data_IF_410715382270
#
_entry.id   IF_410715382270
#
_cell.length_a   1.000
_cell.length_b   1.000
_cell.length_c   1.000
_cell.angle_alpha   90.00
_cell.angle_beta   90.00
_cell.angle_gamma   90.00
#
_symmetry.space_group_name_H-M   'P 1'
#
loop_
_entity.id
_entity.type
_entity.pdbx_description
1 polymer ?
#
# COMPACT_ATOMS: atom_id res chain seq x y z
N UNK A 1 -55.42 26.74 -15.11
CA UNK A 1 -54.57 26.69 -13.86
C UNK A 1 -54.46 24.99 -13.92
N UNK A 2 -55.65 24.01 -14.14
CA UNK A 2 -55.34 22.52 -14.25
C UNK A 2 -54.49 22.23 -15.11
N UNK A 3 -54.19 22.03 -16.60
CA UNK A 3 -53.06 22.63 -17.45
C UNK A 3 -51.64 22.63 -16.97
N UNK A 4 -51.09 23.51 -16.15
CA UNK A 4 -50.59 24.05 -15.81
C UNK A 4 -50.12 22.95 -14.42
N UNK A 5 -51.04 22.85 -13.47
CA UNK A 5 -50.32 21.34 -12.65
C UNK A 5 -50.12 20.04 -13.15
N UNK A 6 -50.66 19.29 -14.22
CA UNK A 6 -50.57 18.41 -14.85
C UNK A 6 -49.33 18.71 -15.69
N UNK A 7 -48.60 19.73 -16.30
CA UNK A 7 -47.03 19.74 -16.74
C UNK A 7 -46.50 19.89 -15.59
N UNK A 8 -46.64 20.81 -14.76
CA UNK A 8 -45.33 20.30 -13.37
C UNK A 8 -45.74 19.42 -12.78
N UNK A 9 -46.60 18.80 -12.81
CA UNK A 9 -46.25 16.85 -12.29
C UNK A 9 -45.67 15.94 -13.23
N UNK A 10 -46.13 16.17 -14.58
CA UNK A 10 -45.45 15.50 -15.52
C UNK A 10 -43.49 15.40 -15.32
N UNK A 11 -43.34 17.01 -15.57
CA UNK A 11 -42.16 17.83 -15.65
C UNK A 11 -41.05 16.98 -14.19
N UNK A 12 -41.90 16.90 -13.04
CA UNK A 12 -41.35 16.25 -11.70
C UNK A 12 -41.30 14.89 -11.91
N UNK A 13 -42.06 14.15 -12.50
CA UNK A 13 -42.13 12.82 -12.99
C UNK A 13 -41.10 12.45 -13.63
N UNK A 14 -41.00 13.24 -14.90
CA UNK A 14 -39.62 12.88 -15.84
C UNK A 14 -37.82 13.31 -14.62
N UNK A 15 -38.13 14.13 -14.02
CA UNK A 15 -36.80 14.61 -13.17
C UNK A 15 -36.56 13.21 -12.05
N UNK A 16 -37.73 13.09 -11.60
CA UNK A 16 -37.42 11.79 -10.77
C UNK A 16 -37.29 10.61 -11.24
N UNK A 17 -37.78 10.44 -12.44
CA UNK A 17 -37.40 8.68 -13.18
C UNK A 17 -35.88 9.20 -13.86
N UNK A 18 -36.04 10.45 -14.07
CA UNK A 18 -34.20 10.22 -15.23
C UNK A 18 -33.04 10.83 -13.57
N UNK A 19 -33.41 11.43 -12.34
CA UNK A 19 -32.72 10.85 -11.36
C UNK A 19 -32.63 9.42 -11.17
N UNK A 20 -33.55 8.71 -10.83
CA UNK A 20 -33.37 7.66 -10.75
C UNK A 20 -32.72 6.63 -11.14
N UNK A 21 -32.90 6.85 -12.81
CA UNK A 21 -31.77 6.16 -13.51
C UNK A 21 -30.65 6.35 -13.15
N UNK A 22 -30.08 7.63 -13.08
CA UNK A 22 -28.88 7.99 -13.39
C UNK A 22 -28.18 7.53 -11.98
N UNK A 23 -29.23 7.70 -10.62
CA UNK A 23 -28.18 6.72 -9.09
C UNK A 23 -28.45 5.72 -9.80
N UNK A 24 -29.38 4.89 -9.82
CA UNK A 24 -28.97 3.58 -10.17
C UNK A 24 -28.04 3.19 -11.17
N UNK A 25 -28.19 3.54 -12.31
CA UNK A 25 -26.49 3.58 -12.97
C UNK A 25 -25.16 3.32 -12.28
N UNK A 26 -25.22 4.72 -11.11
CA UNK A 26 -23.89 4.91 -10.76
C UNK A 26 -23.60 3.89 -9.69
N UNK A 27 -24.53 3.16 -8.67
CA UNK A 27 -24.05 2.13 -7.94
C UNK A 27 -24.35 0.84 -9.06
N UNK A 28 -24.51 0.80 -9.93
CA UNK A 28 -24.34 -0.54 -10.82
C UNK A 28 -22.48 -0.43 -11.49
N UNK A 29 -22.13 0.80 -11.40
CA UNK A 29 -20.81 0.69 -11.72
C UNK A 29 -19.59 0.55 -11.05
N UNK A 30 -19.95 1.28 -9.43
CA UNK A 30 -19.43 1.08 -8.64
C UNK A 30 -19.31 -0.40 -8.18
N UNK A 31 -19.92 -1.75 -9.05
CA UNK A 31 -20.32 -2.89 -8.77
C UNK A 31 -18.99 -3.60 -9.43
N UNK A 32 -18.85 -2.76 -10.34
CA UNK A 32 -17.40 -3.67 -11.50
C UNK A 32 -16.18 -3.19 -10.91
N UNK A 33 -15.43 -4.09 -10.02
CA UNK A 33 -14.49 -4.36 -9.16
C UNK A 33 -13.46 -5.00 -10.49
N UNK A 34 -12.08 -4.12 -10.71
CA UNK A 34 -10.89 -4.50 -10.61
C UNK A 34 -9.98 -5.71 -9.38
N UNK A 35 -9.58 -6.79 -10.08
CA UNK A 35 -8.57 -6.80 -8.46
C UNK A 35 -7.09 -6.90 -9.51
N UNK A 36 -6.47 -6.68 -9.04
CA UNK A 36 -4.75 -6.63 -9.54
C UNK A 36 -3.93 -7.35 -8.56
N UNK A 37 -3.01 -8.46 -8.86
CA UNK A 37 -1.78 -8.61 -8.01
C UNK A 37 -0.80 -8.66 -8.56
N UNK A 38 0.38 -8.13 -7.66
CA UNK A 38 1.75 -8.37 -7.66
C UNK A 38 2.44 -9.96 -7.39
N UNK A 39 2.45 -10.51 -8.67
CA UNK A 39 3.24 -11.76 -8.28
C UNK A 39 4.48 -12.09 -7.05
N UNK A 40 4.64 -12.82 -6.60
CA UNK A 40 5.73 -12.79 -5.57
C UNK A 40 7.38 -12.24 -6.21
N UNK A 41 8.24 -11.68 -5.66
CA UNK A 41 9.33 -11.00 -5.77
C UNK A 41 9.13 -10.16 -7.64
N UNK A 42 8.08 -9.78 -7.67
CA UNK A 42 7.51 -8.91 -8.78
C UNK A 42 6.94 -7.33 -7.89
N UNK A 43 6.66 -6.52 -8.77
CA UNK A 43 6.02 -5.27 -8.51
C UNK A 43 5.13 -5.00 -9.77
N UNK A 44 4.22 -4.40 -9.66
CA UNK A 44 3.41 -4.00 -10.66
C UNK A 44 3.05 -1.96 -10.26
N UNK A 45 3.46 -1.47 -11.35
CA UNK A 45 2.94 -0.36 -11.79
C UNK A 45 1.82 -0.22 -12.64
N UNK A 46 0.33 0.56 -11.49
CA UNK A 46 -0.74 1.29 -12.13
C UNK A 46 -0.98 2.59 -12.14
N UNK A 47 -1.69 3.07 -13.37
CA UNK A 47 -2.69 4.25 -13.24
C UNK A 47 -3.87 3.97 -12.93
N UNK A 48 -4.34 4.75 -12.25
CA UNK A 48 -5.78 4.90 -11.66
C UNK A 48 -6.67 5.73 -12.43
N UNK A 49 -7.79 5.52 -13.21
CA UNK A 49 -8.91 6.52 -13.90
C UNK A 49 -8.53 7.63 -13.61
N UNK A 50 -8.83 7.72 -12.02
CA UNK A 50 -8.41 9.69 -11.29
C UNK A 50 -7.11 10.18 -11.83
N UNK A 51 -6.29 9.24 -12.24
CA UNK A 51 -4.68 10.14 -12.81
C UNK A 51 -3.95 9.34 -11.37
N UNK A 52 -4.34 8.99 -10.48
CA UNK A 52 -3.88 8.65 -8.95
C UNK A 52 -2.85 7.44 -9.86
N UNK A 53 -1.73 7.15 -9.23
CA UNK A 53 -0.49 6.39 -9.55
C UNK A 53 -0.27 5.13 -8.64
N UNK A 54 -0.34 4.24 -8.40
CA UNK A 54 -0.18 3.33 -7.58
C UNK A 54 1.30 2.14 -8.08
N UNK A 55 1.91 1.85 -6.98
CA UNK A 55 3.27 0.99 -6.90
C UNK A 55 2.37 -0.54 -6.26
N UNK A 56 2.17 -1.65 -6.55
CA UNK A 56 1.81 -2.29 -5.67
C UNK A 56 3.30 -2.97 -5.50
N UNK A 57 4.36 -3.37 -4.08
CA UNK A 57 5.10 -4.37 -4.13
C UNK A 57 4.58 -5.98 -3.70
N UNK A 58 5.94 -7.30 -3.93
CA UNK A 58 5.81 -8.44 -3.81
C UNK A 58 4.95 -8.70 -3.36
N UNK A 59 3.52 -9.65 -3.47
CA UNK A 59 2.34 -10.76 -3.02
C UNK A 59 1.62 -9.49 -2.89
N UNK A 60 1.85 -8.34 -3.23
CA UNK A 60 0.18 -6.97 -2.62
C UNK A 60 -1.13 -7.28 -3.43
N UNK A 61 -2.29 -6.88 -3.53
CA UNK A 61 -3.17 -6.75 -4.15
C UNK A 61 -4.23 -5.74 -3.69
N UNK A 62 -4.46 -5.12 -4.89
CA UNK A 62 -5.24 -3.98 -5.09
C UNK A 62 -6.46 -4.29 -5.41
N UNK A 63 -8.11 -3.77 -5.14
CA UNK A 63 -9.08 -3.89 -5.31
C UNK A 63 -9.86 -2.64 -5.61
N UNK A 64 -10.09 -1.92 -6.46
CA UNK A 64 -10.80 -1.02 -6.94
C UNK A 64 -12.10 -0.88 -8.21
N UNK A 65 -13.10 -0.02 -7.93
CA UNK A 65 -14.30 -0.17 -9.09
C UNK A 65 -13.30 0.47 -10.52
N UNK A 66 -14.13 0.30 -11.24
CA UNK A 66 -13.35 0.72 -12.79
C UNK A 66 -14.04 1.90 -12.55
N UNK A 67 -14.81 2.36 -12.02
CA UNK A 67 -14.97 3.95 -12.04
C UNK A 67 -15.35 4.81 -10.30
N UNK A 68 -14.73 5.39 -10.05
CA UNK A 68 -15.06 6.14 -8.99
C UNK A 68 -16.02 6.84 -8.86
N UNK A 69 -17.51 6.44 -8.85
CA UNK A 69 -18.76 6.97 -9.43
C UNK A 69 -19.14 7.70 -8.12
N UNK A 70 -18.91 7.34 -6.43
CA UNK A 70 -19.86 8.17 -5.46
C UNK A 70 -18.97 9.26 -5.03
N UNK A 71 -19.14 9.95 -3.61
CA UNK A 71 -18.32 10.72 -3.19
C UNK A 71 -17.31 10.40 -2.88
N UNK A 72 -16.94 9.12 -2.74
CA UNK A 72 -15.26 8.93 -2.34
C UNK A 72 -14.38 7.69 -3.56
N UNK A 73 -13.02 8.01 -3.25
CA UNK A 73 -12.47 6.94 -4.32
C UNK A 73 -11.39 6.18 -3.34
N UNK A 74 -12.39 5.27 -3.48
CA UNK A 74 -12.54 3.37 -2.57
C UNK A 74 -11.55 2.65 -3.31
N UNK A 75 -10.46 2.36 -2.75
CA UNK A 75 -9.69 0.99 -3.11
C UNK A 75 -9.55 0.28 -1.88
N UNK A 76 -9.50 -1.36 -2.07
CA UNK A 76 -9.05 -2.26 -0.79
C UNK A 76 -7.74 -2.29 -1.42
N UNK A 77 -6.50 -2.61 0.38
CA UNK A 77 -5.20 -3.05 0.12
C UNK A 77 -5.43 -4.13 0.82
N UNK A 78 -4.33 -5.49 0.21
CA UNK A 78 -3.32 -6.43 1.00
C UNK A 78 -2.40 -6.37 0.90
N UNK A 79 -1.59 -6.26 1.68
CA UNK A 79 0.40 -6.13 1.20
C UNK A 79 0.52 -4.76 1.13
N UNK A 80 1.96 -4.51 0.68
CA UNK A 80 2.36 -3.44 0.70
C UNK A 80 2.15 -2.47 -0.70
N UNK A 81 1.32 -1.58 -0.69
CA UNK A 81 1.55 -0.13 -2.06
C UNK A 81 2.21 1.03 -1.49
N UNK A 82 2.59 1.55 -2.27
CA UNK A 82 3.01 3.07 -2.37
C UNK A 82 1.73 3.88 -3.34
N UNK A 83 1.77 4.85 -3.10
CA UNK A 83 0.43 5.92 -3.44
C UNK A 83 0.81 7.08 -3.85
N UNK A 84 1.06 7.37 -4.94
CA UNK A 84 0.84 9.29 -5.62
C UNK A 84 -0.34 9.47 -6.14
N UNK A 85 -1.35 10.28 -5.43
CA UNK A 85 -2.76 10.52 -5.22
C UNK A 85 -3.12 11.64 -5.88
N UNK A 86 -3.92 11.75 -6.86
CA UNK A 86 -3.94 13.05 -7.52
C UNK A 86 -5.08 13.43 -6.69
N UNK A 87 -4.75 15.25 -6.49
CA UNK A 87 -5.24 15.96 -5.29
C UNK A 87 -6.98 16.30 -6.19
N UNK A 88 -7.80 16.17 -4.91
CA UNK A 88 -9.05 16.21 -5.33
C UNK A 88 -9.56 16.64 -4.18
N UNK A 89 -10.12 18.00 -3.41
CA UNK A 89 -10.61 18.03 -2.36
C UNK A 89 -12.01 17.75 -2.08
N UNK A 90 -12.43 17.70 -3.38
CA UNK A 90 -14.14 17.28 -3.25
C UNK A 90 -14.50 15.69 -3.26
N UNK A 91 -13.45 15.03 -3.21
CA UNK A 91 -13.63 13.86 -3.42
C UNK A 91 -12.45 13.03 -2.72
N UNK A 92 -12.53 12.76 -1.47
CA UNK A 92 -11.54 11.81 -0.79
C UNK A 92 -11.18 10.79 -1.63
N UNK A 93 -9.62 9.93 -1.13
CA UNK A 93 -9.04 8.57 -1.50
C UNK A 93 -8.75 8.27 -0.10
N UNK A 94 -9.67 7.06 -0.33
CA UNK A 94 -9.68 5.85 0.73
C UNK A 94 -9.23 4.46 0.29
N UNK A 95 -7.96 4.18 1.71
CA UNK A 95 -7.30 2.79 0.94
C UNK A 95 -8.14 2.46 2.06
N UNK A 96 -9.20 1.28 1.85
CA UNK A 96 -9.41 -0.01 3.10
C UNK A 96 -8.30 -1.33 3.60
N UNK A 97 -8.14 -1.18 4.70
CA UNK A 97 -7.27 -2.27 4.60
C UNK A 97 -7.51 -3.22 5.86
N UNK A 98 -7.08 -3.94 6.12
CA UNK A 98 -7.57 -5.37 7.47
C UNK A 98 -8.01 -4.49 8.70
N UNK A 99 -6.93 -3.73 8.93
CA UNK A 99 -6.93 -2.90 10.09
C UNK A 99 -7.12 -1.31 10.47
N UNK A 100 -7.12 -0.80 9.56
CA UNK A 100 -7.22 0.85 9.61
C UNK A 100 -8.01 1.53 7.98
N UNK A 101 -8.48 2.66 7.77
CA UNK A 101 -9.11 3.16 6.90
C UNK A 101 -7.87 4.44 6.80
N UNK A 102 -7.48 4.28 5.59
CA UNK A 102 -6.56 5.29 5.37
C UNK A 102 -7.14 6.68 4.47
N UNK A 103 -7.16 7.52 4.72
CA UNK A 103 -8.19 8.83 3.71
C UNK A 103 -7.61 9.90 3.65
N UNK A 104 -7.29 10.66 2.70
CA UNK A 104 -6.17 11.67 1.95
C UNK A 104 -7.49 11.98 0.76
N UNK A 105 -6.87 13.25 0.39
CA UNK A 105 -7.32 14.54 -0.75
C UNK A 105 -6.03 14.78 -1.79
N UNK A 106 -5.20 13.91 -1.36
CA UNK A 106 -3.87 14.26 -2.64
C UNK A 106 -2.41 14.04 -2.14
N UNK A 107 -2.14 13.06 -1.93
CA UNK A 107 -1.00 12.70 -0.87
C UNK A 107 0.20 11.79 -1.82
N UNK A 108 1.37 11.83 -1.56
CA UNK A 108 2.27 10.73 -1.51
C UNK A 108 2.36 10.09 -0.08
N UNK A 109 2.20 8.74 -0.20
CA UNK A 109 2.49 8.00 1.17
C UNK A 109 2.44 6.11 0.73
N UNK A 110 3.08 5.96 1.61
CA UNK A 110 3.20 4.26 2.02
C UNK A 110 2.48 3.40 2.79
N UNK A 111 1.26 2.43 2.45
CA UNK A 111 1.09 1.53 3.17
C UNK A 111 1.54 0.17 3.25
N UNK A 112 1.24 -0.43 4.24
CA UNK A 112 1.93 -1.72 4.62
C UNK A 112 0.94 -2.15 5.17
N UNK A 113 0.22 -3.09 4.59
CA UNK A 113 -1.08 -4.01 5.48
C UNK A 113 -1.14 -5.27 5.00
N UNK A 114 0.55 -6.26 5.92
CA UNK A 114 0.89 -7.40 5.87
C UNK A 114 -0.53 -7.80 6.89
N UNK A 115 -1.46 -9.21 6.22
CA UNK A 115 -2.32 -9.80 7.27
C UNK A 115 -1.97 -10.93 7.17
N UNK A 116 -0.39 -11.61 6.71
CA UNK A 116 0.19 -12.53 7.46
C UNK A 116 0.70 -12.19 9.27
N UNK A 117 1.53 -11.13 8.87
CA UNK A 117 1.60 -11.04 10.28
C UNK A 117 1.42 -10.02 11.28
N UNK A 118 -0.52 -9.73 10.77
CA UNK A 118 -1.32 -8.48 11.42
C UNK A 118 -0.38 -7.39 11.63
N UNK A 119 0.40 -6.98 10.46
CA UNK A 119 1.21 -5.91 10.97
C UNK A 119 0.47 -4.60 10.29
N UNK A 120 0.85 -3.51 10.25
CA UNK A 120 -0.04 -2.47 9.82
C UNK A 120 1.03 -0.97 9.88
N UNK A 121 1.13 -0.43 9.03
CA UNK A 121 1.87 0.75 8.98
C UNK A 121 1.64 1.61 7.89
N UNK A 122 1.68 2.62 8.20
CA UNK A 122 1.62 4.19 7.30
C UNK A 122 2.61 5.16 7.58
N UNK A 123 3.38 5.29 6.46
CA UNK A 123 4.15 6.50 6.19
C UNK A 123 3.94 7.32 5.54
N UNK A 124 4.06 8.87 5.99
CA UNK A 124 3.26 10.23 4.71
C UNK A 124 4.77 11.14 4.57
N UNK A 125 4.96 10.95 3.05
CA UNK A 125 6.10 11.81 2.67
C UNK A 125 5.89 12.76 2.28
N UNK A 126 4.22 13.48 1.66
CA UNK A 126 3.79 14.60 1.05
C UNK A 126 2.58 14.72 1.34
N UNK A 127 1.75 15.75 2.09
CA UNK A 127 0.14 15.84 1.97
C UNK A 127 -0.32 15.94 3.43
N UNK A 128 -0.95 15.14 3.82
CA UNK A 128 -1.49 14.51 5.12
C UNK A 128 -2.85 13.43 4.98
N UNK A 129 -2.26 12.80 6.00
CA UNK A 129 -3.46 11.18 5.77
C UNK A 129 -3.91 11.18 7.16
N UNK A 130 -5.03 10.71 7.30
CA UNK A 130 -5.96 10.64 8.07
C UNK A 130 -6.18 9.10 8.60
N UNK A 131 -6.01 8.41 9.40
CA UNK A 131 -6.18 6.93 10.03
C UNK A 131 -7.19 6.72 10.95
N UNK A 132 -7.88 5.99 10.72
CA UNK A 132 -9.07 5.53 11.66
C UNK A 132 -8.98 3.81 11.81
N UNK A 133 -8.72 3.28 12.94
CA UNK A 133 -8.98 1.98 13.38
C UNK A 133 -10.39 1.64 12.87
N UNK A 134 -10.00 0.31 12.48
CA UNK A 134 -11.62 -0.49 12.16
C UNK A 134 -12.18 -1.26 13.19
N UNK A 135 -10.76 -1.44 14.46
CA UNK A 135 -11.65 -2.01 15.36
C UNK A 135 -12.01 -1.01 16.57
N UNK A 136 -11.65 0.14 16.25
CA UNK A 136 -12.37 1.64 17.15
C UNK A 136 -11.93 2.32 16.46
N UNK A 137 -13.46 3.36 15.79
CA UNK A 137 -13.32 4.55 15.12
C UNK A 137 -12.75 5.38 15.96
N UNK A 138 -12.49 5.27 17.34
CA UNK A 138 -12.45 6.70 18.00
C UNK A 138 -10.82 6.96 18.31
N UNK A 139 -10.21 6.09 17.68
CA UNK A 139 -8.44 5.70 17.37
C UNK A 139 -8.71 6.57 16.27
N UNK A 140 -8.00 7.58 16.17
CA UNK A 140 -7.80 8.43 14.68
C UNK A 140 -6.61 9.48 14.87
N UNK A 141 -5.75 9.28 14.08
CA UNK A 141 -4.85 10.13 13.36
C UNK A 141 -4.36 10.65 12.43
N UNK A 142 -3.78 11.51 12.40
CA UNK A 142 -3.21 12.74 11.40
C UNK A 142 -1.72 12.82 11.03
N UNK A 143 -1.66 12.25 10.13
CA UNK A 143 -0.16 12.54 9.58
C UNK A 143 0.19 13.56 9.05
N UNK A 144 1.42 13.80 9.88
CA UNK A 144 2.06 15.39 8.60
C UNK A 144 3.46 14.15 8.25
N UNK A 145 4.02 15.30 7.15
CA UNK A 145 5.27 14.78 6.24
C UNK A 145 6.36 14.26 7.19
N UNK A 146 6.86 13.14 6.66
CA UNK A 146 8.13 11.90 8.11
C UNK A 146 7.48 11.87 9.15
N UNK A 147 6.11 11.39 9.28
CA UNK A 147 5.50 10.80 10.47
C UNK A 147 5.05 8.93 9.60
N UNK A 148 4.84 8.20 10.60
CA UNK A 148 4.57 7.03 10.68
C UNK A 148 3.59 6.84 11.44
N UNK A 149 2.43 6.13 11.51
CA UNK A 149 1.28 5.30 12.37
C UNK A 149 1.77 3.95 12.12
N UNK A 150 1.33 3.05 13.13
CA UNK A 150 1.98 1.26 13.32
C UNK A 150 0.24 1.14 14.04
N UNK A 151 -0.06 0.59 13.47
CA UNK A 151 -1.19 -0.65 14.38
C UNK A 151 -0.39 -1.56 15.20
N UNK A 152 -0.80 -1.72 15.97
CA UNK A 152 0.13 -2.95 16.96
C UNK A 152 -1.01 -3.12 17.99
N UNK A 153 -1.23 -4.55 18.78
CA UNK A 153 -2.06 -4.50 19.53
C UNK A 153 -3.08 -3.89 20.30
N UNK A 154 -4.29 -3.48 18.83
CA UNK A 154 -5.65 -3.03 18.83
C UNK A 154 -4.90 -1.41 19.13
N UNK A 155 -3.98 -1.21 19.09
CA UNK A 155 -3.50 0.17 19.00
C UNK A 155 -3.08 1.02 18.04
N UNK A 156 -2.75 2.09 17.99
CA UNK A 156 -3.28 3.20 16.77
C UNK A 156 -1.66 4.03 17.07
N UNK A 157 -0.26 4.07 17.11
CA UNK A 157 0.83 4.36 17.19
C UNK A 157 1.27 5.33 16.11
N UNK A 158 1.97 6.76 16.50
CA UNK A 158 2.35 7.75 15.94
C UNK A 158 4.17 7.68 16.41
N UNK A 159 4.71 7.62 15.17
CA UNK A 159 6.19 7.48 15.22
C UNK A 159 7.14 8.61 14.23
N UNK A 160 7.79 9.14 14.50
CA UNK A 160 8.76 9.36 13.05
C UNK A 160 9.07 8.41 11.95
N UNK A 161 9.20 8.99 11.12
CA UNK A 161 9.64 8.07 9.42
C UNK A 161 11.23 8.23 9.78
N UNK A 162 12.11 6.92 10.59
CA UNK A 162 13.49 7.57 10.62
C UNK A 162 14.36 7.00 8.98
N UNK A 163 13.62 6.08 8.98
CA UNK A 163 14.57 5.85 7.12
C UNK A 163 13.73 6.59 5.86
N UNK A 164 14.56 7.43 5.62
CA UNK A 164 14.04 8.30 4.50
C UNK A 164 14.26 7.47 3.10
N UNK A 165 14.68 5.63 2.96
CA UNK A 165 14.76 5.17 1.91
C UNK A 165 13.78 3.92 2.12
N UNK A 166 12.98 3.85 2.68
CA UNK A 166 11.97 2.86 3.07
C UNK A 166 11.15 2.48 1.93
N UNK A 167 10.94 3.72 0.58
CA UNK A 167 10.13 3.39 -0.24
C UNK A 167 11.06 3.12 -1.42
N UNK A 168 12.57 3.15 -1.18
CA UNK A 168 13.18 3.25 -2.48
C UNK A 168 12.57 1.58 -3.24
N UNK A 169 12.09 0.78 -2.97
CA UNK A 169 11.72 -0.14 -3.76
C UNK A 169 10.81 0.47 -4.92
N UNK A 170 10.48 1.93 -4.78
CA UNK A 170 9.39 2.00 -5.83
C UNK A 170 10.60 2.36 -7.12
N UNK A 171 12.12 2.71 -6.49
CA UNK A 171 12.85 3.05 -7.67
C UNK A 171 13.20 1.52 -8.19
N UNK A 172 13.20 0.41 -7.42
CA UNK A 172 14.21 -0.70 -7.70
C UNK A 172 15.25 -0.72 -6.66
N UNK A 173 15.20 -0.32 -5.69
CA UNK A 173 16.17 -0.24 -5.10
C UNK A 173 15.80 -0.61 -3.28
N UNK A 174 16.80 -1.24 -2.49
CA UNK A 174 16.85 -1.35 -1.49
C UNK A 174 18.23 -1.09 -0.65
N UNK A 175 17.56 -0.07 0.38
CA UNK A 175 18.65 0.26 1.01
C UNK A 175 19.37 -0.23 2.07
N UNK A 176 20.34 -0.58 2.61
CA UNK A 176 21.44 -1.09 3.59
C UNK A 176 21.47 -0.43 4.48
N UNK A 177 21.73 0.75 4.27
CA UNK A 177 22.54 2.29 5.27
C UNK A 177 21.64 1.89 6.50
N UNK A 178 22.31 1.95 7.30
CA UNK A 178 22.02 2.45 8.91
C UNK A 178 20.60 1.35 9.60
N UNK A 179 20.93 -0.10 8.85
CA UNK A 179 19.76 -1.01 8.86
C UNK A 179 20.79 -1.97 10.04
N UNK A 180 20.17 -3.10 10.41
CA UNK A 180 20.67 -3.86 10.87
C UNK A 180 20.44 -5.20 9.85
N UNK A 181 21.31 -6.08 10.19
CA UNK A 181 21.16 -7.44 9.22
C UNK A 181 19.56 -8.14 9.15
N UNK A 182 19.21 -8.26 10.02
CA UNK A 182 17.54 -9.00 10.08
C UNK A 182 16.61 -8.03 9.41
N UNK A 183 16.76 -6.23 9.56
CA UNK A 183 15.85 -5.41 9.09
C UNK A 183 16.30 -5.50 7.37
N UNK A 184 17.54 -5.62 6.98
CA UNK A 184 17.86 -6.19 5.23
C UNK A 184 17.32 -7.36 5.08
N UNK A 185 17.89 -8.06 5.66
CA UNK A 185 17.02 -9.65 5.55
C UNK A 185 15.62 -9.60 4.97
N UNK A 186 14.75 -9.22 6.26
CA UNK A 186 12.92 -8.66 6.00
C UNK A 186 12.43 -7.87 4.77
N UNK A 187 13.42 -6.45 4.24
CA UNK A 187 13.56 -6.39 3.18
C UNK A 187 13.62 -6.74 1.78
N UNK A 188 15.02 -7.45 1.45
CA UNK A 188 15.07 -8.43 0.96
C UNK A 188 13.79 -9.56 0.49
N UNK A 189 13.28 -10.60 1.64
CA UNK A 189 12.25 -11.11 1.35
C UNK A 189 11.23 -10.56 1.00
N UNK A 190 10.95 -9.53 1.39
CA UNK A 190 9.57 -8.69 0.72
C UNK A 190 10.15 -8.51 -0.70
N UNK A 191 10.97 -7.95 -1.51
CA UNK A 191 11.41 -7.69 -2.68
C UNK A 191 11.68 -8.74 -3.64
N UNK A 192 12.12 -9.67 -3.13
CA UNK A 192 12.26 -10.79 -3.36
C UNK A 192 11.49 -11.74 -4.44
N UNK A 193 10.77 -11.80 -2.88
CA UNK A 193 9.78 -13.14 -2.88
C UNK A 193 9.93 -14.15 -2.54
N UNK A 194 10.59 -14.31 -1.72
CA UNK A 194 11.77 -15.54 -1.07
C UNK A 194 11.63 -15.75 0.76
N UNK A 195 11.73 -16.56 0.90
CA UNK A 195 11.50 -16.67 2.68
C UNK A 195 13.25 -17.34 3.14
N UNK A 196 13.13 -16.14 3.96
CA UNK A 196 14.95 -16.00 4.50
C UNK A 196 15.07 -16.88 5.99
N UNK A 197 15.14 -18.39 6.19
CA UNK A 197 15.75 -18.49 7.22
C UNK A 197 16.88 -18.43 7.96
N UNK A 198 17.45 -17.47 9.31
CA UNK A 198 18.27 -17.09 10.01
C UNK A 198 18.86 -18.21 11.10
N UNK A 199 19.46 -19.11 10.36
CA UNK A 199 20.28 -20.43 10.97
C UNK A 199 21.29 -20.37 11.61
N UNK A 200 21.55 -18.52 11.58
CA UNK A 200 23.32 -18.49 12.33
C UNK A 200 22.89 -17.47 13.57
N UNK A 201 24.44 -18.05 14.48
CA UNK A 201 24.85 -17.56 15.78
C UNK A 201 25.75 -16.86 16.19
N UNK A 202 26.42 -15.69 16.82
CA UNK A 202 25.35 -14.24 16.77
C UNK A 202 25.08 -14.22 15.29
N UNK A 203 24.09 -13.26 15.52
CA UNK A 203 23.38 -12.83 13.86
C UNK A 203 24.60 -11.48 13.79
N UNK A 204 24.69 -11.46 12.28
CA UNK A 204 25.86 -10.80 11.58
C UNK A 204 25.72 -9.05 11.78
N UNK A 205 26.84 -8.53 12.14
CA UNK A 205 26.50 -7.26 12.28
C UNK A 205 26.62 -6.57 10.79
N UNK A 206 25.86 -5.90 10.35
CA UNK A 206 26.15 -5.26 9.17
C UNK A 206 26.55 -3.84 9.06
N UNK A 207 28.12 -3.32 8.50
CA UNK A 207 28.55 -1.95 8.43
C UNK A 207 28.51 -1.69 7.40
N UNK A 208 27.88 -2.16 6.28
CA UNK A 208 27.60 -1.83 5.25
C UNK A 208 26.87 -0.74 4.88
N UNK A 209 27.01 0.21 3.72
CA UNK A 209 26.19 1.39 3.35
C UNK A 209 26.42 0.95 1.68
N UNK A 210 24.72 1.49 1.39
CA UNK A 210 24.74 1.40 -0.38
C UNK A 210 23.09 0.77 -0.37
N UNK A 211 22.78 1.04 -1.23
CA UNK A 211 22.01 0.43 -2.00
C UNK A 211 21.82 -0.78 -2.95
N UNK A 212 21.22 -1.84 -2.52
CA UNK A 212 21.36 -3.39 -3.61
C UNK A 212 19.93 -2.63 -4.85
N UNK A 213 20.39 -3.13 -6.04
CA UNK A 213 19.76 -3.21 -6.82
C UNK A 213 18.40 -4.61 -6.91
N UNK A 214 17.21 -4.21 -7.26
CA UNK A 214 16.52 -5.55 -6.99
C UNK A 214 16.40 -6.34 -8.42
N UNK A 215 16.90 -5.71 -9.82
CA UNK A 215 16.84 -5.90 -11.06
C UNK A 215 18.00 -7.45 -10.63
N UNK A 216 19.64 -7.25 -10.25
CA UNK A 216 20.38 -7.92 -9.85
C UNK A 216 20.21 -9.37 -9.79
N UNK A 217 19.18 -9.03 -8.88
CA UNK A 217 18.63 -10.16 -8.34
C UNK A 217 19.09 -10.90 -6.80
N UNK A 218 18.43 -12.31 -6.20
CA UNK A 218 18.89 -12.12 -4.96
C UNK A 218 20.07 -12.69 -4.49
N UNK A 219 20.78 -13.74 -5.56
CA UNK A 219 21.91 -14.30 -5.11
C UNK A 219 23.02 -12.70 -5.11
N UNK A 220 22.65 -12.19 -5.99
CA UNK A 220 23.69 -11.08 -6.24
C UNK A 220 23.54 -10.34 -5.28
N UNK A 221 22.34 -9.72 -4.26
CA UNK A 221 22.65 -8.94 -2.99
C UNK A 221 23.38 -9.82 -1.80
N UNK A 222 22.48 -10.81 -2.04
CA UNK A 222 23.32 -11.90 -0.36
C UNK A 222 24.94 -11.28 -0.68
N UNK A 223 25.74 -12.25 -2.27
CA UNK A 223 26.84 -11.97 -2.39
C UNK A 223 27.57 -10.64 -1.88
N UNK A 224 26.95 -9.36 -2.34
CA UNK A 224 27.35 -8.26 -1.65
C UNK A 224 27.50 -8.24 -0.14
N UNK A 225 26.19 -8.89 0.30
CA UNK A 225 26.08 -9.03 2.08
C UNK A 225 27.36 -9.62 2.06
N UNK A 226 27.45 -10.54 1.43
CA UNK A 226 28.73 -11.79 2.07
C UNK A 226 29.91 -10.91 2.38
N UNK A 227 30.38 -9.79 1.53
CA UNK A 227 31.71 -8.88 1.91
C UNK A 227 31.25 -8.06 2.67
N UNK A 228 30.80 -8.05 3.44
CA UNK A 228 30.34 -6.96 4.38
C UNK A 228 30.25 -8.07 6.09
N UNK A 229 29.74 -9.00 5.81
CA UNK A 229 29.51 -9.89 7.06
C UNK A 229 30.19 -11.51 6.61
N UNK A 230 30.34 -12.26 7.71
CA UNK A 230 30.81 -13.80 7.64
C UNK A 230 29.35 -14.25 7.51
N UNK A 231 28.69 -15.05 6.81
CA UNK A 231 28.14 -16.28 6.70
C UNK A 231 27.94 -16.77 5.12
N UNK A 232 27.45 -18.35 4.99
CA UNK A 232 27.46 -18.70 4.19
C UNK A 232 25.57 -18.99 4.01
N UNK A 233 25.35 -19.48 2.77
CA UNK A 233 23.80 -19.57 2.46
C UNK A 233 23.46 -20.83 1.81
N UNK A 234 22.43 -21.56 1.36
CA UNK A 234 21.93 -22.57 0.53
C UNK A 234 20.63 -21.87 0.02
N UNK A 235 19.97 -21.73 -1.32
CA UNK A 235 18.99 -21.51 -2.19
C UNK A 235 18.64 -22.74 -2.49
N UNK A 236 17.45 -22.52 -2.27
CA UNK A 236 16.40 -23.98 -2.72
C UNK A 236 15.60 -23.34 -3.47
N UNK A 237 15.43 -23.44 -5.11
CA UNK A 237 14.71 -23.09 -5.87
C UNK A 237 13.31 -23.44 -5.91
N UNK A 238 13.40 -24.75 -5.80
CA UNK A 238 12.02 -25.33 -5.89
C UNK A 238 10.66 -24.83 -4.80
N UNK A 239 11.59 -24.10 -3.90
CA UNK A 239 10.32 -23.92 -2.33
C UNK A 239 10.83 -22.13 -2.78
N UNK A 240 11.59 -21.82 -3.35
CA UNK A 240 12.39 -20.18 -3.07
C UNK A 240 12.56 -20.02 -1.62
N UNK A 241 13.12 -21.10 -1.16
CA UNK A 241 13.70 -20.48 0.11
C UNK A 241 15.20 -20.37 0.06
N UNK A 242 15.71 -19.39 0.97
CA UNK A 242 17.30 -19.56 1.33
C UNK A 242 17.09 -19.50 3.33
N UNK A 243 18.58 -20.37 3.38
CA UNK A 243 19.05 -20.73 4.61
C UNK A 243 20.29 -19.79 4.72
N UNK A 244 20.72 -19.14 5.93
CA UNK A 244 21.59 -18.01 6.40
C UNK A 244 21.98 -18.90 7.25
N UNK A 245 23.73 -19.25 7.42
CA UNK A 245 24.47 -19.97 8.78
C UNK A 245 26.26 -19.58 8.68
#
# INVERSE_FOLDING_TARGET
TRYAVQAAAVVILAVGIGWGYVSYHEHSWEALTTRISAPEGQRVNLKLQDGTEVWLNSGAELEYPSLFAGDTRRVRLAGEAFFDVSHDASKPFVVETFACRVEVLGTRFNVNADVQHSGFSTTLLRGSVRLTSLEDSRQQVVLKPDEKAVFENGKLTLHRADDPNEYLWVKGLISISGLDFKEVIHRMEHCYGVRINLNVAPIPTLEAMGKLRISDGIEHALGILQRSCNFNYTYNHETNEITIY
#
